data_IF_619908671251
#
_entry.id   IF_619908671251
#
_cell.length_a   1.000
_cell.length_b   1.000
_cell.length_c   1.000
_cell.angle_alpha   90.00
_cell.angle_beta   90.00
_cell.angle_gamma   90.00
#
_symmetry.space_group_name_H-M   'P 1'
#
loop_
_entity.id
_entity.type
_entity.pdbx_description
1 polymer ?
#
# COMPACT_ATOMS: atom_id res chain seq x y z
N UNK A 1 0.15 -3.13 -19.90
CA UNK A 1 0.41 -2.65 -18.42
C UNK A 1 -1.11 -3.20 -17.51
N UNK A 2 -1.07 -4.18 -16.95
CA UNK A 2 -2.28 -4.95 -16.36
C UNK A 2 -2.08 -4.61 -15.12
N UNK A 3 -0.87 -4.58 -14.56
CA UNK A 3 -0.34 -4.44 -13.15
C UNK A 3 -0.63 -3.42 -12.11
N UNK A 4 -2.19 -2.27 -12.71
CA UNK A 4 -2.50 -1.68 -11.81
C UNK A 4 -4.43 -1.83 -12.10
N UNK A 5 -4.73 -2.91 -12.56
CA UNK A 5 -6.10 -3.36 -12.28
C UNK A 5 -6.62 -3.59 -10.84
N UNK A 6 -7.90 -3.35 -10.44
CA UNK A 6 -8.60 -3.78 -9.30
C UNK A 6 -8.40 -5.55 -9.00
N UNK A 7 -8.17 -6.20 -9.89
CA UNK A 7 -8.08 -7.66 -10.25
C UNK A 7 -6.70 -8.06 -9.35
N UNK A 8 -5.65 -7.40 -10.38
CA UNK A 8 -4.44 -7.22 -9.95
C UNK A 8 -3.61 -7.12 -8.27
N UNK A 9 -4.77 -6.24 -7.75
CA UNK A 9 -4.50 -5.68 -6.51
C UNK A 9 -5.26 -6.86 -5.34
N UNK A 10 -6.69 -7.50 -5.80
CA UNK A 10 -7.00 -8.15 -5.24
C UNK A 10 -6.41 -9.61 -4.60
N UNK A 11 -5.74 -10.06 -6.31
CA UNK A 11 -4.53 -10.94 -6.23
C UNK A 11 -3.83 -11.11 -5.40
N UNK A 12 -3.01 -9.60 -4.94
CA UNK A 12 -1.81 -9.18 -4.34
C UNK A 12 -2.26 -9.45 -2.81
N UNK A 13 -3.03 -8.71 -2.36
CA UNK A 13 -3.69 -8.98 -1.42
C UNK A 13 -4.10 -9.98 -0.34
N UNK A 14 -4.28 -10.94 -1.54
CA UNK A 14 -4.73 -12.20 -1.19
C UNK A 14 -4.13 -13.60 -0.74
N UNK A 15 -2.74 -12.78 -1.30
CA UNK A 15 -1.83 -13.38 -0.61
C UNK A 15 -1.14 -12.73 0.96
N UNK A 16 -1.74 -12.19 1.38
CA UNK A 16 -1.46 -11.67 2.39
C UNK A 16 -2.41 -12.68 3.93
N UNK A 17 -2.89 -13.34 3.10
CA UNK A 17 -4.46 -13.99 4.14
C UNK A 17 -3.16 -15.44 3.98
N UNK A 18 -2.18 -16.04 3.50
CA UNK A 18 -1.69 -17.33 3.16
C UNK A 18 -0.48 -17.44 4.47
N UNK A 19 0.32 -18.43 4.86
CA UNK A 19 1.02 -18.87 6.14
C UNK A 19 1.51 -17.19 6.05
N UNK A 20 2.09 -17.36 7.05
CA UNK A 20 3.11 -16.35 7.27
C UNK A 20 4.55 -16.56 7.07
N UNK A 21 4.93 -15.92 6.35
CA UNK A 21 6.57 -15.90 5.72
C UNK A 21 7.05 -14.64 5.94
N UNK A 22 8.30 -15.08 6.75
CA UNK A 22 9.14 -14.15 7.27
C UNK A 22 9.84 -13.45 6.63
N UNK A 23 9.85 -14.17 5.17
CA UNK A 23 10.67 -13.53 4.18
C UNK A 23 10.28 -12.10 3.24
N UNK A 24 8.97 -12.41 3.32
CA UNK A 24 7.98 -11.37 2.68
C UNK A 24 6.82 -11.48 3.31
N UNK A 25 6.94 -10.51 4.36
CA UNK A 25 5.66 -10.57 5.57
C UNK A 25 4.58 -9.50 4.78
N UNK A 26 4.92 -8.68 4.05
CA UNK A 26 4.40 -7.50 3.03
C UNK A 26 4.36 -7.76 1.34
N UNK A 27 3.12 -6.69 1.12
CA UNK A 27 3.01 -6.83 -0.89
C UNK A 27 2.91 -5.30 -0.88
N UNK A 28 3.39 -5.04 -1.85
CA UNK A 28 3.95 -3.70 -2.45
C UNK A 28 3.11 -3.27 -3.57
N UNK A 29 2.84 -1.80 -4.10
CA UNK A 29 2.50 -1.50 -5.30
C UNK A 29 3.53 -0.29 -5.40
N UNK A 30 4.28 -0.14 -6.68
CA UNK A 30 4.85 1.11 -6.61
C UNK A 30 3.88 1.88 -7.91
N UNK A 31 4.09 3.18 -8.08
CA UNK A 31 3.89 3.91 -8.93
C UNK A 31 5.26 4.59 -9.93
N UNK A 32 5.55 4.11 -10.45
CA UNK A 32 6.92 4.81 -11.31
C UNK A 32 6.84 6.28 -11.88
N UNK A 33 5.42 6.49 -12.06
CA UNK A 33 5.51 7.84 -12.64
C UNK A 33 5.67 9.20 -11.04
N UNK A 34 5.39 8.54 -10.15
CA UNK A 34 5.04 9.38 -8.62
C UNK A 34 6.30 9.20 -7.79
N UNK A 35 6.62 8.06 -7.85
CA UNK A 35 7.62 7.12 -7.31
C UNK A 35 7.32 7.48 -5.43
N UNK A 36 6.00 7.05 -5.75
CA UNK A 36 5.13 6.60 -3.98
C UNK A 36 4.88 5.31 -4.53
N UNK A 37 5.12 4.18 -2.85
CA UNK A 37 5.20 3.23 -2.74
C UNK A 37 4.36 2.87 -1.75
N UNK A 38 2.86 1.95 -1.63
CA UNK A 38 2.45 1.75 -0.55
C UNK A 38 2.50 0.34 -0.42
N UNK A 39 3.07 -0.38 0.73
CA UNK A 39 3.19 -1.72 1.69
C UNK A 39 1.81 -1.92 2.58
N UNK A 40 1.21 -3.09 2.08
CA UNK A 40 0.01 -4.05 3.05
C UNK A 40 0.82 -5.08 3.72
N UNK A 41 0.47 -5.38 5.04
CA UNK A 41 1.02 -6.16 5.94
C UNK A 41 0.19 -7.12 6.37
N UNK A 42 0.27 -8.31 6.45
CA UNK A 42 -0.65 -9.56 6.46
C UNK A 42 -1.56 -9.02 8.67
N UNK A 43 -0.89 -7.89 8.89
CA UNK A 43 -1.56 -7.72 10.57
C UNK A 43 -2.52 -6.54 10.33
N UNK A 44 -2.72 -6.37 9.32
CA UNK A 44 -3.84 -5.45 8.73
C UNK A 44 -3.14 -3.69 8.99
N UNK A 45 -1.66 -3.77 8.53
CA UNK A 45 -0.83 -2.31 8.73
C UNK A 45 -0.67 -1.72 7.49
N UNK A 46 -0.59 -0.86 6.79
CA UNK A 46 -0.32 0.05 5.44
C UNK A 46 0.60 1.17 5.57
N UNK A 47 1.58 1.04 4.72
CA UNK A 47 3.00 1.74 4.85
C UNK A 47 2.86 2.39 3.48
N UNK A 48 2.33 4.21 3.49
CA UNK A 48 2.86 4.94 2.37
C UNK A 48 3.98 5.65 2.54
N UNK A 49 4.86 5.30 1.08
CA UNK A 49 6.01 6.64 1.49
C UNK A 49 6.58 6.74 -0.39
N UNK A 50 7.49 7.95 -0.04
CA UNK A 50 8.05 8.52 -1.76
C UNK A 50 9.29 7.94 -1.40
N UNK A 51 9.14 7.27 -2.33
CA UNK A 51 11.06 6.46 -2.58
C UNK A 51 11.96 7.70 -3.09
N UNK A 52 11.36 8.75 -4.03
CA UNK A 52 12.45 9.90 -4.63
C UNK A 52 12.18 10.98 -3.58
N UNK A 53 12.37 10.64 -2.14
CA UNK A 53 11.93 12.05 -1.39
C UNK A 53 11.74 11.87 -0.21
N UNK A 54 13.11 12.03 0.93
CA UNK A 54 13.54 11.53 1.96
C UNK A 54 12.88 12.45 2.96
N UNK A 55 12.78 13.34 2.42
CA UNK A 55 12.00 14.40 3.66
C UNK A 55 10.40 14.54 3.45
N UNK A 56 10.19 13.59 3.16
CA UNK A 56 8.59 13.06 2.90
C UNK A 56 8.69 11.74 4.02
N UNK A 57 8.12 11.76 5.16
CA UNK A 57 8.55 10.78 6.09
C UNK A 57 6.84 9.87 5.96
N UNK A 58 7.59 9.08 5.88
CA UNK A 58 6.16 7.62 5.66
C UNK A 58 5.29 7.57 6.92
N UNK A 59 4.16 7.17 6.12
CA UNK A 59 2.85 7.30 6.80
C UNK A 59 2.25 5.87 6.81
N UNK A 60 1.42 5.62 7.78
CA UNK A 60 1.18 4.31 8.36
C UNK A 60 -0.40 4.35 8.84
N UNK A 61 -1.38 3.31 8.49
CA UNK A 61 -2.42 2.80 8.62
C UNK A 61 -2.34 1.31 9.81
N UNK A 62 -3.18 1.12 10.74
CA UNK A 62 -3.13 0.00 11.66
C UNK A 62 -4.65 -0.36 11.86
N UNK A 63 -5.15 -1.54 11.43
CA UNK A 63 -6.02 -2.44 11.68
C UNK A 63 -6.90 -1.74 10.52
N UNK A 64 -6.64 -2.04 9.19
CA UNK A 64 -7.01 -1.78 8.10
C UNK A 64 -7.89 -3.10 7.55
N UNK A 65 -8.81 -3.43 7.15
CA UNK A 65 -9.25 -4.15 6.40
C UNK A 65 -8.64 -4.34 5.57
N UNK A 66 -8.73 -6.12 4.41
CA UNK A 66 -8.21 -6.05 3.24
C UNK A 66 -9.05 -5.64 2.19
N UNK A 67 -9.88 -5.17 2.51
CA UNK A 67 -11.07 -4.04 1.23
C UNK A 67 -10.55 -2.75 1.21
N UNK A 68 -9.95 -2.62 2.16
CA UNK A 68 -9.25 -1.08 2.45
C UNK A 68 -8.02 -1.02 2.13
N UNK A 69 -7.38 -2.41 1.85
CA UNK A 69 -6.03 -2.05 1.24
C UNK A 69 -5.76 -2.09 0.15
N UNK A 70 -6.84 -2.51 -0.79
CA UNK A 70 -7.32 -2.92 -2.15
C UNK A 70 -7.67 -1.60 -2.31
N UNK A 71 -8.18 -0.86 -1.86
CA UNK A 71 -9.28 0.07 -2.07
C UNK A 71 -7.59 1.30 -2.40
N UNK A 72 -7.11 1.20 -1.32
CA UNK A 72 -5.83 2.16 -0.96
C UNK A 72 -4.72 1.60 -2.36
N UNK A 73 -4.57 0.33 -2.33
CA UNK A 73 -3.21 0.21 -3.41
C UNK A 73 -3.66 -0.06 -4.62
N UNK A 74 -5.22 0.41 -5.30
CA UNK A 74 -5.76 0.20 -6.41
C UNK A 74 -5.67 1.89 -6.88
N UNK A 75 -5.99 3.06 -6.10
CA UNK A 75 -5.46 4.55 -5.79
C UNK A 75 -4.12 4.56 -6.09
N UNK A 76 -3.01 4.15 -5.46
CA UNK A 76 -2.06 4.47 -6.19
C UNK A 76 -1.62 3.78 -7.41
N UNK A 77 -2.27 2.60 -7.74
CA UNK A 77 -1.73 1.86 -8.86
C UNK A 77 -2.43 2.38 -10.31
N UNK A 78 -3.49 3.35 -10.44
CA UNK A 78 -4.68 4.03 -11.04
C UNK A 78 -3.78 5.65 -11.08
N UNK A 79 -2.60 6.04 -10.21
CA UNK A 79 -2.11 7.60 -10.07
C UNK A 79 -3.13 8.43 -9.40
N UNK A 80 -4.07 8.09 -8.54
CA UNK A 80 -4.89 8.61 -7.96
C UNK A 80 -4.19 8.70 -6.43
N UNK A 81 -2.65 9.32 -6.29
CA UNK A 81 -1.92 9.71 -5.11
C UNK A 81 -2.77 10.96 -4.17
N UNK A 82 -3.79 11.81 -4.72
CA UNK A 82 -3.88 12.89 -4.32
C UNK A 82 -4.92 12.63 -3.41
N UNK A 83 -6.12 11.62 -3.76
CA UNK A 83 -6.93 10.98 -2.58
C UNK A 83 -6.59 10.32 -1.94
N UNK A 84 -5.43 9.26 -2.35
CA UNK A 84 -4.47 8.27 -1.19
C UNK A 84 -4.21 9.25 0.38
N UNK A 85 -3.70 10.26 -0.51
CA UNK A 85 -3.05 10.88 0.73
C UNK A 85 -3.83 11.65 1.68
N UNK A 86 -5.25 11.37 1.22
CA UNK A 86 -6.36 11.87 2.39
C UNK A 86 -7.08 11.55 3.01
N UNK A 87 -6.89 9.71 3.16
CA UNK A 87 -7.06 8.76 3.97
C UNK A 87 -6.40 9.43 5.38
N UNK A 88 -7.33 8.34 6.47
CA UNK A 88 -6.50 8.71 7.95
C UNK A 88 -5.19 8.33 8.59
N UNK A 89 -4.07 8.72 7.97
CA UNK A 89 -2.76 8.08 7.98
C UNK A 89 -2.41 8.70 9.34
N UNK A 90 -1.76 8.00 10.08
CA UNK A 90 -0.53 7.71 11.05
C UNK A 90 0.78 8.77 11.05
N UNK A 91 1.02 9.68 11.49
CA UNK A 91 2.22 10.04 11.30
C UNK A 91 3.52 9.48 11.61
N UNK A 92 4.58 9.35 11.05
CA UNK A 92 5.69 8.03 11.35
C UNK A 92 5.62 6.59 12.38
N UNK A 93 6.96 6.27 12.75
CA UNK A 93 6.73 4.82 13.75
C UNK A 93 6.71 5.49 14.96
N UNK A 94 5.21 5.34 15.55
CA UNK A 94 5.24 5.43 16.99
C UNK A 94 4.80 4.19 17.89
#
# INVERSE_FOLDING_TARGET
MEDGTEAAILSLVAELDGPIDDEHPDVAVTDDGSSWSISAFQDGALVLEKLDDSDIAPRHMRNISRAEMVRAMAMLAQGNVADLQQLDWLPGYQ
#
